data_IF_346216357489
#
_entry.id   IF_346216357489
#
_cell.length_a   1.000
_cell.length_b   1.000
_cell.length_c   1.000
_cell.angle_alpha   90.00
_cell.angle_beta   90.00
_cell.angle_gamma   90.00
#
_symmetry.space_group_name_H-M   'P 1'
#
loop_
_entity.id
_entity.type
_entity.pdbx_description
1 polymer ?
#
# COMPACT_ATOMS: atom_id res chain seq x y z
N UNK A 1 -11.06 12.04 -0.54
CA UNK A 1 -10.19 11.58 0.27
C UNK A 1 -8.92 11.61 -0.10
N UNK A 2 -7.53 11.89 0.82
CA UNK A 2 -6.15 11.92 0.34
C UNK A 2 -5.21 11.22 1.17
N UNK A 3 -3.98 11.27 0.82
CA UNK A 3 -3.15 10.34 1.56
C UNK A 3 -2.07 11.25 1.67
N UNK A 4 -1.65 11.97 2.87
CA UNK A 4 -1.07 13.11 2.81
C UNK A 4 0.66 12.47 3.66
N UNK A 5 1.61 12.70 2.93
CA UNK A 5 3.39 12.01 3.50
C UNK A 5 3.74 13.40 4.28
N UNK A 6 4.40 12.94 5.66
CA UNK A 6 4.52 14.53 6.73
C UNK A 6 5.35 14.35 6.97
N UNK A 7 7.26 14.95 6.53
CA UNK A 7 8.34 14.42 6.95
C UNK A 7 8.98 13.20 7.05
N UNK A 8 8.46 12.39 5.72
CA UNK A 8 8.91 11.18 6.57
C UNK A 8 10.46 10.58 6.30
N UNK A 9 10.74 10.06 7.47
CA UNK A 9 12.19 9.68 6.96
C UNK A 9 12.11 8.30 7.45
N UNK A 10 13.21 7.41 6.88
CA UNK A 10 14.08 5.89 7.43
C UNK A 10 15.15 5.36 6.77
N UNK A 11 15.75 5.06 7.96
CA UNK A 11 17.00 4.33 8.21
C UNK A 11 17.19 3.29 8.65
N UNK A 12 18.28 2.78 7.24
CA UNK A 12 18.20 1.54 7.42
C UNK A 12 20.19 1.44 8.07
N UNK A 13 20.05 0.88 9.45
CA UNK A 13 21.28 0.58 10.11
C UNK A 13 22.08 2.40 9.90
N UNK A 14 23.60 2.38 9.27
CA UNK A 14 23.77 3.97 9.13
C UNK A 14 23.45 4.69 7.86
N UNK A 15 22.67 4.13 7.51
CA UNK A 15 21.82 4.66 5.73
C UNK A 15 20.49 5.29 6.11
N UNK A 16 20.45 6.89 5.28
CA UNK A 16 19.24 7.00 5.43
C UNK A 16 18.48 6.84 4.04
N UNK A 17 17.78 6.07 3.95
CA UNK A 17 16.72 5.95 2.71
C UNK A 17 15.86 6.89 2.17
N UNK A 18 15.15 7.38 2.92
CA UNK A 18 14.22 8.79 3.03
C UNK A 18 14.50 9.87 3.89
N UNK A 19 14.66 11.14 3.46
CA UNK A 19 15.71 12.15 4.32
C UNK A 19 14.61 13.28 4.88
N UNK A 20 13.30 13.00 4.83
CA UNK A 20 12.13 14.04 5.27
C UNK A 20 11.16 14.21 3.59
N UNK A 21 10.60 13.35 3.55
CA UNK A 21 10.00 13.50 2.38
C UNK A 21 8.21 13.86 2.73
N UNK A 22 7.82 15.09 1.79
CA UNK A 22 6.51 15.71 1.93
C UNK A 22 5.95 15.81 0.90
N UNK A 23 4.56 14.88 0.92
CA UNK A 23 3.54 15.01 -0.64
C UNK A 23 2.14 14.67 0.37
N UNK A 24 1.12 15.43 -1.29
CA UNK A 24 -0.39 14.88 -0.64
C UNK A 24 -0.72 14.01 -1.89
N UNK A 25 -1.05 12.97 -1.94
CA UNK A 25 -1.83 12.07 -2.52
C UNK A 25 -3.32 12.28 -3.30
N UNK A 26 -3.92 13.13 -4.23
CA UNK A 26 -5.48 12.62 -4.09
C UNK A 26 -5.47 11.76 -5.46
N UNK A 27 -6.71 11.73 -5.69
CA UNK A 27 -7.11 10.21 -6.27
C UNK A 27 -6.60 10.29 -7.43
N UNK A 28 -5.89 9.25 -8.26
CA UNK A 28 -5.36 9.66 -9.71
C UNK A 28 -4.28 8.52 -9.44
N UNK A 29 -3.51 8.02 -10.51
CA UNK A 29 -2.73 7.43 -11.40
C UNK A 29 -1.08 8.15 -10.72
N UNK A 30 0.11 7.57 -10.17
CA UNK A 30 0.87 8.21 -10.00
C UNK A 30 2.27 7.27 -10.42
N UNK A 31 3.02 7.75 -11.25
CA UNK A 31 4.24 7.68 -11.47
C UNK A 31 5.29 8.05 -10.61
N UNK A 32 6.13 7.46 -9.90
CA UNK A 32 7.35 7.50 -8.83
C UNK A 32 8.92 7.53 -10.09
N UNK A 33 9.67 8.27 -10.14
CA UNK A 33 10.34 8.35 -11.08
C UNK A 33 11.70 8.24 -9.96
N UNK A 34 12.99 7.33 -10.25
CA UNK A 34 14.06 8.11 -10.01
C UNK A 34 14.81 6.68 -10.07
N UNK A 35 16.79 7.33 -9.74
CA UNK A 35 17.65 6.24 -9.68
C UNK A 35 16.85 4.97 -8.65
N UNK A 36 18.03 3.44 -8.86
CA UNK A 36 18.09 2.65 -8.12
C UNK A 36 18.34 3.19 -7.08
N UNK A 37 17.69 2.94 -5.69
CA UNK A 37 18.60 3.19 -4.30
C UNK A 37 18.10 4.92 -3.90
N UNK A 38 17.02 5.49 -4.64
CA UNK A 38 16.54 6.16 -4.14
C UNK A 38 15.62 6.51 -3.31
N UNK A 39 15.08 5.43 -2.89
CA UNK A 39 14.10 5.49 -1.43
C UNK A 39 12.85 4.92 -2.33
N UNK A 40 12.40 4.66 -3.75
CA UNK A 40 11.18 4.67 -4.19
C UNK A 40 10.83 3.13 -3.54
N UNK A 41 11.28 2.14 -3.52
CA UNK A 41 10.92 1.03 -2.70
C UNK A 41 10.07 1.00 -1.20
N UNK A 42 11.45 2.06 -0.36
CA UNK A 42 11.60 2.30 0.94
C UNK A 42 9.55 2.73 1.08
N UNK A 43 9.66 4.29 0.27
CA UNK A 43 8.68 4.67 0.31
C UNK A 43 7.55 4.05 0.20
N UNK A 44 7.25 3.35 -1.06
CA UNK A 44 5.74 2.63 -1.32
C UNK A 44 5.57 1.76 -0.20
N UNK A 45 6.76 0.76 0.57
CA UNK A 45 6.84 -0.22 1.67
C UNK A 45 6.04 0.89 2.93
N UNK A 46 6.68 1.97 3.21
CA UNK A 46 5.98 2.59 4.06
C UNK A 46 4.80 2.95 4.15
N UNK A 47 4.34 3.30 2.84
CA UNK A 47 2.86 3.63 2.64
C UNK A 47 2.19 2.57 2.95
N UNK A 48 2.54 1.58 2.19
CA UNK A 48 1.40 0.17 2.68
C UNK A 48 2.01 -0.59 3.71
N UNK A 49 2.37 0.38 4.57
CA UNK A 49 2.41 -0.22 5.90
C UNK A 49 3.28 -1.79 6.31
N UNK A 50 3.90 -2.05 4.91
CA UNK A 50 4.80 -3.09 4.79
C UNK A 50 6.23 -2.78 5.83
N UNK A 51 6.98 -2.38 6.20
CA UNK A 51 8.02 -1.83 7.06
C UNK A 51 7.94 -0.64 7.81
N UNK A 52 8.21 -0.51 8.80
CA UNK A 52 7.88 0.40 9.76
C UNK A 52 8.86 1.45 9.98
N UNK A 53 8.33 2.47 9.74
CA UNK A 53 8.94 3.69 9.79
C UNK A 53 9.79 4.30 11.54
N UNK A 54 10.85 4.76 11.02
CA UNK A 54 11.79 5.28 12.41
C UNK A 54 10.50 5.33 13.43
N UNK A 55 11.22 5.00 14.55
CA UNK A 55 10.63 5.42 16.06
C UNK A 55 10.46 6.92 16.34
N UNK A 56 11.95 7.76 16.12
CA UNK A 56 12.06 8.55 16.39
C UNK A 56 11.98 9.75 15.21
N UNK A 57 11.40 10.93 14.74
CA UNK A 57 11.30 11.65 14.10
C UNK A 57 11.08 10.83 12.08
N UNK A 58 10.17 10.17 12.55
CA UNK A 58 10.36 9.17 11.42
C UNK A 58 8.99 10.06 10.55
N UNK A 59 8.23 11.00 10.95
CA UNK A 59 7.21 11.68 10.25
C UNK A 59 5.99 11.07 10.71
N UNK A 60 5.07 11.26 9.62
CA UNK A 60 3.33 11.00 9.19
C UNK A 60 3.04 10.48 8.07
N UNK A 61 1.81 9.52 8.20
CA UNK A 61 1.29 9.41 6.96
C UNK A 61 0.06 9.01 7.26
N UNK A 62 -0.82 10.56 6.60
CA UNK A 62 -2.27 10.60 6.82
C UNK A 62 -3.04 10.26 5.60
N UNK A 63 -4.23 9.38 6.36
CA UNK A 63 -4.69 9.01 5.10
C UNK A 63 -6.72 9.10 6.04
N UNK A 64 -7.22 9.95 4.77
CA UNK A 64 -8.80 10.06 5.18
C UNK A 64 -9.72 11.12 4.48
N UNK A 65 -10.62 11.65 4.29
CA UNK A 65 -11.02 12.74 4.25
C UNK A 65 -10.54 14.19 4.83
N UNK A 66 -10.61 15.34 4.17
CA UNK A 66 -10.29 16.78 4.40
C UNK A 66 -10.56 16.79 6.01
N UNK A 67 -9.94 17.28 6.73
CA UNK A 67 -10.26 17.81 8.44
C UNK A 67 -10.80 16.56 9.17
N UNK A 68 -10.59 14.93 8.30
CA UNK A 68 -10.67 13.87 9.47
C UNK A 68 -9.71 12.76 8.57
N UNK A 69 -8.51 13.26 8.61
CA UNK A 69 -7.57 12.55 8.18
C UNK A 69 -6.47 11.56 9.47
N UNK A 70 -6.04 10.55 9.41
CA UNK A 70 -5.56 10.11 10.69
C UNK A 70 -4.40 9.14 9.70
N UNK A 71 -3.38 9.02 11.00
CA UNK A 71 -2.52 8.34 10.81
C UNK A 71 -2.83 7.44 10.42
N UNK A 72 -1.34 6.53 9.52
CA UNK A 72 -2.28 4.76 8.80
C UNK A 72 -1.46 3.71 10.13
N UNK A 73 -0.90 4.07 11.61
CA UNK A 73 -0.67 3.42 11.89
C UNK A 73 -1.79 3.58 13.00
N UNK A 74 -2.83 4.44 13.14
CA UNK A 74 -3.73 4.57 13.73
C UNK A 74 -4.96 3.78 13.64
N UNK A 75 -5.19 4.02 11.87
CA UNK A 75 -6.08 3.45 11.36
C UNK A 75 -5.55 1.77 11.70
N UNK A 76 -4.38 1.23 11.39
CA UNK A 76 -4.33 -0.04 11.30
C UNK A 76 -5.13 -0.82 10.27
N UNK A 77 -5.31 -1.80 10.95
CA UNK A 77 -5.98 -3.13 9.82
C UNK A 77 -7.35 -2.10 8.67
N UNK A 78 -8.13 -1.28 9.34
CA UNK A 78 -8.57 -0.38 8.70
C UNK A 78 -7.83 -0.10 7.12
N UNK A 79 -6.82 0.71 7.94
CA UNK A 79 -6.17 0.83 6.59
C UNK A 79 -5.73 0.01 5.70
N UNK A 80 -5.28 -1.37 6.48
CA UNK A 80 -4.19 -2.45 5.48
C UNK A 80 -5.76 -3.15 4.82
N UNK A 81 -6.80 -2.61 5.28
CA UNK A 81 -8.02 -3.74 3.88
C UNK A 81 -8.25 -2.99 3.30
N UNK A 82 -7.62 -1.56 2.95
CA UNK A 82 -8.26 -0.94 1.87
C UNK A 82 -6.53 -0.68 0.91
N UNK A 83 -5.66 -1.09 0.97
CA UNK A 83 -4.70 -1.21 0.30
C UNK A 83 -4.26 -2.51 -0.49
N UNK A 84 -4.18 -2.73 -1.62
CA UNK A 84 -3.49 -3.76 -2.56
C UNK A 84 -2.32 -3.07 -3.02
N UNK A 85 -0.96 -4.31 -3.17
CA UNK A 85 -0.29 -3.73 -2.57
C UNK A 85 0.40 -4.97 -3.39
N UNK A 86 1.81 -4.78 -4.77
CA UNK A 86 2.36 -5.63 -5.68
C UNK A 86 3.54 -5.87 -5.13
N UNK A 87 4.72 -6.16 -4.95
CA UNK A 87 5.91 -6.22 -4.43
C UNK A 87 6.47 -6.29 -6.63
N UNK A 88 7.58 -5.42 -5.62
CA UNK A 88 8.73 -5.97 -7.50
C UNK A 88 9.32 -7.44 -7.72
N UNK A 89 9.30 -7.80 -6.40
CA UNK A 89 9.72 -9.85 -6.85
C UNK A 89 8.50 -10.38 -5.41
N UNK A 90 7.79 -11.31 -5.99
CA UNK A 90 6.53 -11.89 -5.51
C UNK A 90 6.96 -13.25 -5.02
N UNK A 91 7.14 -13.52 -4.16
CA UNK A 91 6.87 -15.28 -3.55
C UNK A 91 5.02 -16.21 -3.95
N UNK A 92 5.53 -16.70 -4.65
CA UNK A 92 4.34 -17.38 -5.48
C UNK A 92 4.22 -18.57 -3.81
N UNK A 93 3.49 -18.94 -4.08
CA UNK A 93 2.79 -20.36 -3.57
C UNK A 93 3.15 -21.33 -4.48
N UNK A 94 4.15 -22.72 -4.47
CA UNK A 94 4.25 -23.06 -5.58
C UNK A 94 2.75 -24.35 -5.86
N UNK A 95 2.17 -24.50 -4.64
CA UNK A 95 0.84 -25.61 -4.72
C UNK A 95 -0.27 -24.94 -5.10
N UNK A 96 -0.32 -23.58 -5.44
CA UNK A 96 -1.52 -22.86 -6.08
C UNK A 96 -1.35 -22.90 -7.77
N UNK A 97 -2.35 -23.22 -8.50
CA UNK A 97 -2.28 -22.52 -9.63
C UNK A 97 -2.65 -20.75 -9.53
N UNK A 98 -2.59 -19.95 -10.44
CA UNK A 98 -2.82 -18.46 -10.38
C UNK A 98 -4.25 -18.14 -10.01
N UNK A 99 -5.50 -19.06 -10.49
CA UNK A 99 -6.63 -18.99 -10.20
C UNK A 99 -6.94 -19.01 -8.51
N UNK A 100 -6.27 -19.89 -8.19
CA UNK A 100 -6.75 -20.07 -6.63
C UNK A 100 -5.94 -19.71 -5.84
N UNK A 101 -4.35 -19.22 -6.21
CA UNK A 101 -3.62 -18.01 -5.28
C UNK A 101 -4.86 -16.87 -5.37
N UNK A 102 -5.15 -16.20 -6.35
CA UNK A 102 -5.88 -15.42 -6.27
C UNK A 102 -7.09 -15.25 -5.70
N UNK A 103 -7.89 -16.59 -5.60
CA UNK A 103 -8.84 -16.15 -5.05
C UNK A 103 -8.55 -16.04 -3.38
N UNK A 104 -7.52 -17.44 -3.58
CA UNK A 104 -7.31 -16.89 -1.78
C UNK A 104 -6.70 -15.58 -1.22
N UNK A 105 -5.90 -14.87 -2.09
CA UNK A 105 -5.87 -13.41 -1.57
C UNK A 105 -6.90 -12.35 -1.66
N UNK A 106 -7.79 -12.78 -2.11
CA UNK A 106 -9.43 -12.22 -2.56
C UNK A 106 -9.96 -12.63 -0.92
N UNK A 107 -9.58 -13.55 -0.81
CA UNK A 107 -10.56 -14.34 0.65
C UNK A 107 -9.50 -13.30 1.72
N UNK A 108 -8.52 -13.40 2.16
CA UNK A 108 -7.81 -12.69 3.16
C UNK A 108 -7.83 -11.31 3.08
N UNK A 109 -8.65 -10.38 1.71
CA UNK A 109 -8.62 -8.84 1.64
C UNK A 109 -10.04 -9.20 2.08
N UNK A 110 -11.12 -9.81 2.24
CA UNK A 110 -12.10 -9.66 2.05
C UNK A 110 -13.30 -9.15 1.30
N UNK A 111 -12.20 -9.59 0.02
CA UNK A 111 -13.07 -9.12 -0.94
C UNK A 111 -14.20 -9.87 -1.41
N UNK A 112 -15.47 -10.04 -1.79
CA UNK A 112 -17.04 -10.26 -2.08
C UNK A 112 -16.58 -10.19 -3.68
N UNK A 113 -16.87 -12.32 -3.62
CA UNK A 113 -17.35 -12.58 -4.65
C UNK A 113 -18.90 -11.75 -5.41
N UNK A 114 -18.72 -10.88 -6.65
CA UNK A 114 -19.36 -10.78 -7.63
C UNK A 114 -20.21 -11.63 -8.35
N UNK A 115 -21.64 -11.30 -8.50
CA UNK A 115 -22.09 -12.34 -9.53
C UNK A 115 -22.14 -11.24 -10.67
N UNK A 116 -21.78 -12.25 -11.66
CA UNK A 116 -21.67 -11.62 -13.45
C UNK A 116 -22.42 -12.30 -13.94
N UNK A 117 -23.42 -11.73 -15.14
CA UNK A 117 -23.72 -12.62 -16.30
C UNK A 117 -23.71 -12.41 -17.29
N UNK A 118 -23.65 -13.11 -18.21
CA UNK A 118 -23.68 -13.10 -19.70
C UNK A 118 -24.65 -12.39 -20.61
N UNK A 119 -24.88 -11.81 -21.63
CA UNK A 119 -25.60 -11.43 -22.58
C UNK A 119 -26.82 -12.22 -22.38
N UNK A 120 -26.49 -13.40 -22.40
CA UNK A 120 -27.90 -14.19 -21.88
C UNK A 120 -28.48 -14.57 -20.66
N UNK A 121 -28.43 -14.39 -19.35
CA UNK A 121 -28.39 -14.05 -18.67
C UNK A 121 -27.77 -15.56 -17.78
N UNK A 122 -26.68 -16.19 -18.09
CA UNK A 122 -26.50 -16.93 -17.36
C UNK A 122 -24.59 -16.69 -16.50
N UNK A 123 -25.10 -17.11 -15.10
CA UNK A 123 -23.78 -16.61 -14.06
C UNK A 123 -22.92 -17.51 -14.76
N UNK A 124 -21.77 -16.03 -14.96
CA UNK A 124 -20.24 -16.24 -15.08
C UNK A 124 -19.10 -16.03 -14.21
#
# INVERSE_FOLDING_TARGET
>A
MKLEVRNLKKTYGTVQALKGINYTFTPGVYGILGANGAGKSTMINLITDNVSRDKMNGGSILFGEDSAEEDILKLGKQFRGLVGYMPQQQGFYEDFSPKAFLKYMAEIKGVKKIKTTDDNGNEV
#
